data_IF_096179791551
#
_entry.id   IF_096179791551
#
_cell.length_a   1.000
_cell.length_b   1.000
_cell.length_c   1.000
_cell.angle_alpha   90.00
_cell.angle_beta   90.00
_cell.angle_gamma   90.00
#
_symmetry.space_group_name_H-M   'P 1'
#
loop_
_entity.id
_entity.type
_entity.pdbx_description
1 polymer ?
#
# COMPACT_ATOMS: atom_id res chain seq x y z
N UNK A 1 16.10 -7.68 -15.05
CA UNK A 1 17.27 -7.93 -16.03
C UNK A 1 18.35 -9.04 -15.47
N UNK A 2 18.75 -8.17 -14.42
CA UNK A 2 19.58 -8.88 -13.13
C UNK A 2 20.15 -10.51 -13.61
N UNK A 3 18.77 -11.01 -12.97
CA UNK A 3 18.56 -12.79 -13.19
C UNK A 3 18.99 -13.13 -14.54
N UNK A 4 18.92 -12.49 -15.44
CA UNK A 4 18.63 -12.79 -17.09
C UNK A 4 19.88 -12.94 -16.87
N UNK A 5 20.79 -11.99 -17.18
CA UNK A 5 22.50 -11.77 -17.61
C UNK A 5 23.31 -12.55 -16.08
N UNK A 6 23.21 -12.92 -15.23
CA UNK A 6 23.85 -13.47 -14.64
C UNK A 6 23.21 -14.91 -14.75
N UNK A 7 21.87 -15.42 -14.86
CA UNK A 7 21.34 -16.57 -15.22
C UNK A 7 22.47 -17.31 -16.98
N UNK A 8 22.58 -15.90 -17.87
CA UNK A 8 22.85 -17.01 -18.86
C UNK A 8 24.35 -16.53 -19.00
N UNK A 9 25.08 -15.58 -18.31
CA UNK A 9 27.02 -15.92 -17.78
C UNK A 9 26.82 -16.95 -17.30
N UNK A 10 26.03 -17.52 -16.27
CA UNK A 10 26.09 -19.09 -15.48
C UNK A 10 26.45 -19.57 -16.28
N UNK A 11 25.56 -19.98 -17.13
CA UNK A 11 25.36 -21.07 -18.34
C UNK A 11 26.40 -21.25 -19.29
N UNK A 12 26.74 -20.01 -19.42
CA UNK A 12 27.80 -19.95 -20.78
C UNK A 12 29.14 -20.47 -20.09
N UNK A 13 29.42 -19.72 -18.63
CA UNK A 13 30.72 -20.27 -18.03
C UNK A 13 30.78 -21.82 -17.90
N UNK A 14 29.36 -22.28 -17.53
CA UNK A 14 28.97 -23.59 -17.28
C UNK A 14 29.69 -24.69 -18.78
N UNK A 15 28.90 -24.29 -19.97
CA UNK A 15 29.00 -24.84 -21.23
C UNK A 15 31.05 -24.23 -21.44
N UNK A 16 31.30 -23.42 -21.38
CA UNK A 16 33.09 -22.98 -21.76
C UNK A 16 33.90 -24.14 -20.66
N UNK A 17 33.17 -24.36 -19.52
CA UNK A 17 33.72 -25.18 -18.32
C UNK A 17 33.62 -26.50 -18.72
N UNK A 18 32.68 -27.07 -19.40
CA UNK A 18 32.21 -28.55 -19.51
C UNK A 18 33.33 -28.87 -21.26
N UNK A 19 33.15 -27.91 -21.78
CA UNK A 19 34.09 -27.31 -23.31
C UNK A 19 35.54 -27.90 -23.00
N UNK A 20 36.12 -27.50 -21.73
CA UNK A 20 38.04 -26.96 -21.52
C UNK A 20 37.87 -29.02 -21.10
N UNK A 21 37.25 -29.25 -20.13
CA UNK A 21 37.14 -30.87 -19.72
C UNK A 21 37.19 -31.73 -21.10
N UNK A 22 35.92 -31.67 -22.08
CA UNK A 22 35.65 -32.58 -22.87
C UNK A 22 36.91 -32.41 -23.69
N UNK A 23 37.54 -31.69 -24.23
CA UNK A 23 38.81 -31.57 -24.97
C UNK A 23 39.79 -31.92 -24.13
N UNK A 24 40.15 -32.22 -23.58
CA UNK A 24 41.04 -32.75 -22.63
C UNK A 24 41.55 -31.68 -21.76
N UNK A 25 41.95 -31.62 -20.87
CA UNK A 25 42.79 -30.80 -20.10
C UNK A 25 44.19 -30.77 -19.74
N UNK A 26 45.06 -31.39 -21.06
CA UNK A 26 46.12 -31.99 -20.97
C UNK A 26 46.76 -31.54 -21.91
N UNK A 27 46.69 -30.19 -22.84
CA UNK A 27 47.75 -29.07 -23.34
C UNK A 27 48.82 -28.41 -22.39
N UNK A 28 49.52 -28.36 -23.24
CA UNK A 28 51.14 -27.68 -22.76
C UNK A 28 50.98 -26.23 -21.66
N UNK A 29 49.69 -25.77 -21.69
CA UNK A 29 49.44 -24.40 -21.31
C UNK A 29 48.25 -24.25 -20.93
N UNK A 30 47.89 -25.09 -19.29
CA UNK A 30 46.48 -24.61 -18.71
C UNK A 30 46.52 -23.30 -18.58
N UNK A 31 47.80 -22.18 -18.09
CA UNK A 31 47.11 -21.04 -17.91
C UNK A 31 46.39 -20.55 -19.07
N UNK A 32 46.07 -20.29 -20.08
CA UNK A 32 45.71 -19.92 -21.16
C UNK A 32 43.99 -19.71 -20.88
N UNK A 33 43.47 -21.28 -20.60
CA UNK A 33 42.20 -21.39 -20.27
C UNK A 33 41.89 -20.44 -19.06
N UNK A 34 42.70 -20.63 -18.17
CA UNK A 34 42.34 -19.86 -17.01
C UNK A 34 41.99 -18.33 -17.12
N UNK A 35 43.09 -17.93 -17.67
CA UNK A 35 43.06 -16.35 -18.45
C UNK A 35 41.93 -16.05 -18.70
N UNK A 36 41.78 -16.99 -20.20
CA UNK A 36 39.65 -16.48 -20.81
C UNK A 36 38.90 -16.38 -19.28
N UNK A 37 38.95 -17.08 -18.69
CA UNK A 37 37.91 -17.69 -17.14
C UNK A 37 38.03 -16.48 -16.33
N UNK A 38 39.29 -15.72 -16.22
CA UNK A 38 39.06 -14.61 -15.64
C UNK A 38 39.04 -13.30 -16.32
N UNK A 39 39.66 -13.24 -17.66
CA UNK A 39 38.77 -11.95 -18.25
C UNK A 39 37.15 -11.93 -18.57
N UNK A 40 36.38 -13.06 -18.89
CA UNK A 40 35.18 -13.08 -18.92
C UNK A 40 34.52 -12.86 -17.52
N UNK A 41 35.09 -13.39 -16.17
CA UNK A 41 34.31 -13.03 -14.80
C UNK A 41 34.74 -11.55 -14.99
N UNK A 42 35.36 -10.72 -15.50
CA UNK A 42 35.63 -9.48 -15.15
C UNK A 42 34.96 -8.66 -16.05
N UNK A 43 34.42 -9.16 -17.45
CA UNK A 43 33.55 -8.67 -17.98
C UNK A 43 32.39 -8.65 -17.86
N UNK A 44 31.85 -9.85 -17.19
CA UNK A 44 30.15 -9.60 -16.14
C UNK A 44 30.36 -9.25 -14.80
N UNK A 45 31.36 -8.86 -13.98
CA UNK A 45 31.54 -8.06 -13.48
C UNK A 45 31.14 -6.67 -13.98
N UNK A 46 31.83 -6.05 -14.58
CA UNK A 46 32.41 -5.03 -15.23
C UNK A 46 30.57 -4.80 -15.88
N UNK A 47 30.10 -5.45 -16.41
CA UNK A 47 28.52 -5.68 -17.14
C UNK A 47 27.41 -5.33 -16.16
N UNK A 48 27.58 -6.20 -15.25
CA UNK A 48 26.68 -6.00 -14.25
C UNK A 48 26.85 -4.79 -13.44
N UNK A 49 27.89 -4.39 -12.68
CA UNK A 49 27.90 -3.04 -12.18
C UNK A 49 27.64 -1.58 -13.01
N UNK A 50 27.97 -1.81 -14.72
CA UNK A 50 27.60 -0.55 -14.94
C UNK A 50 25.93 -0.68 -15.20
N UNK A 51 25.57 -1.81 -15.33
CA UNK A 51 23.73 -1.76 -15.45
C UNK A 51 23.27 -1.68 -14.32
N UNK A 52 24.10 -1.89 -12.88
CA UNK A 52 23.95 -1.22 -11.69
C UNK A 52 23.96 0.65 -11.59
N UNK A 53 24.77 0.81 -12.13
CA UNK A 53 25.11 2.13 -12.62
C UNK A 53 24.03 3.24 -13.19
N UNK A 54 23.31 2.25 -14.45
CA UNK A 54 22.57 3.08 -15.16
C UNK A 54 21.02 2.91 -14.37
N UNK A 55 20.70 1.42 -13.64
CA UNK A 55 19.47 1.86 -13.37
C UNK A 55 19.46 2.94 -11.98
N UNK A 56 19.99 3.19 -11.14
CA UNK A 56 20.35 3.91 -10.24
C UNK A 56 20.58 5.34 -10.68
N UNK A 57 21.03 5.73 -11.82
CA UNK A 57 21.10 6.70 -12.63
C UNK A 57 19.59 7.12 -12.96
N UNK A 58 19.16 6.25 -13.53
CA UNK A 58 17.67 6.43 -14.03
C UNK A 58 16.35 6.94 -13.11
N UNK A 59 17.17 5.61 -11.60
CA UNK A 59 15.56 5.85 -10.21
C UNK A 59 16.23 7.33 -10.01
N UNK A 60 17.31 7.83 -10.06
CA UNK A 60 17.54 8.98 -9.71
C UNK A 60 17.12 10.28 -10.19
N UNK A 61 17.06 10.33 -11.76
CA UNK A 61 16.30 11.01 -12.39
C UNK A 61 14.91 11.14 -12.30
N UNK A 62 14.33 9.92 -11.96
CA UNK A 62 12.77 9.91 -12.04
C UNK A 62 12.44 10.54 -10.76
N UNK A 63 13.12 10.21 -9.57
CA UNK A 63 12.91 10.55 -8.12
C UNK A 63 13.33 11.61 -8.17
N UNK A 64 13.91 12.73 -8.80
CA UNK A 64 14.19 14.22 -9.13
C UNK A 64 12.72 14.78 -9.97
N UNK A 65 12.34 14.17 -11.01
CA UNK A 65 11.54 14.86 -11.83
C UNK A 65 10.03 14.43 -10.35
N UNK A 66 9.51 13.58 -10.13
CA UNK A 66 9.22 13.47 -9.12
C UNK A 66 8.75 14.51 -7.95
N UNK A 67 9.87 15.00 -7.28
CA UNK A 67 10.11 16.14 -6.45
C UNK A 67 10.16 17.17 -7.11
N UNK A 68 10.19 17.52 -8.06
CA UNK A 68 9.85 18.88 -9.38
C UNK A 68 8.41 19.10 -9.44
N UNK A 69 7.43 17.86 -9.99
CA UNK A 69 6.43 17.85 -9.61
C UNK A 69 5.38 18.06 -8.75
N UNK A 70 5.74 17.73 -7.82
CA UNK A 70 5.29 17.73 -6.32
C UNK A 70 5.24 19.23 -6.04
N UNK A 71 6.65 19.41 -5.59
CA UNK A 71 6.76 21.28 -6.05
C UNK A 71 5.93 22.08 -6.47
N UNK A 72 5.75 21.77 -7.71
CA UNK A 72 4.78 22.29 -8.46
C UNK A 72 3.20 22.61 -8.30
N UNK A 73 2.86 21.66 -7.52
CA UNK A 73 1.47 21.11 -6.83
C UNK A 73 1.42 22.64 -5.98
N UNK A 74 0.33 23.24 -6.30
CA UNK A 74 -0.16 24.02 -5.58
C UNK A 74 -0.49 23.98 -3.61
N UNK A 75 0.28 24.93 -3.06
CA UNK A 75 0.20 24.57 -1.49
C UNK A 75 1.04 23.29 -1.09
N UNK A 76 1.84 22.63 -2.00
CA UNK A 76 2.51 21.53 -1.29
C UNK A 76 3.37 21.77 -0.29
N UNK A 77 3.08 20.65 0.92
CA UNK A 77 4.06 20.23 1.53
C UNK A 77 4.29 18.95 1.79
N UNK A 78 5.14 18.42 2.81
CA UNK A 78 5.83 16.93 2.78
C UNK A 78 6.37 16.89 4.22
N UNK A 79 5.57 15.91 5.13
CA UNK A 79 5.75 15.70 6.46
C UNK A 79 6.15 14.04 6.37
N UNK A 80 5.77 13.37 5.66
CA UNK A 80 6.67 12.22 5.53
C UNK A 80 6.43 11.73 3.76
N UNK A 81 6.87 10.70 2.74
CA UNK A 81 7.28 10.05 1.70
C UNK A 81 8.08 8.86 1.29
N UNK A 82 7.29 7.94 0.67
CA UNK A 82 7.39 6.83 -0.27
C UNK A 82 7.57 6.92 -1.23
N UNK A 83 8.53 6.07 -1.44
CA UNK A 83 8.93 6.01 -3.45
C UNK A 83 9.39 4.56 -3.95
N UNK A 84 8.37 3.88 -5.10
CA UNK A 84 8.36 2.84 -5.56
C UNK A 84 10.37 2.71 -5.47
N UNK A 85 10.64 1.26 -5.39
CA UNK A 85 11.90 0.81 -5.92
C UNK A 85 12.66 1.14 -7.26
N UNK A 86 12.04 1.40 -8.04
CA UNK A 86 11.85 2.14 -9.43
C UNK A 86 12.19 3.79 -9.42
N UNK A 87 11.22 4.37 -8.31
CA UNK A 87 11.36 5.74 -8.45
C UNK A 87 10.64 6.40 -9.42
N UNK A 88 9.30 5.82 -9.90
CA UNK A 88 8.68 6.01 -10.84
C UNK A 88 7.34 6.64 -10.18
N UNK A 89 6.82 6.04 -8.66
CA UNK A 89 5.92 6.84 -8.14
C UNK A 89 6.64 7.09 -6.64
N UNK A 90 5.67 7.80 -6.38
CA UNK A 90 5.95 8.62 -4.92
C UNK A 90 4.17 9.09 -4.45
N UNK A 91 4.10 8.62 -3.04
CA UNK A 91 3.12 8.86 -2.16
C UNK A 91 4.00 10.37 -1.29
N UNK A 92 3.48 11.36 -0.81
CA UNK A 92 3.82 12.04 -0.08
C UNK A 92 2.69 12.39 0.62
N UNK A 93 2.56 12.66 1.88
CA UNK A 93 1.40 12.93 3.03
C UNK A 93 1.93 14.33 3.39
N UNK A 94 1.36 15.24 3.79
CA UNK A 94 0.92 16.13 4.36
C UNK A 94 0.31 16.24 5.94
N UNK A 95 0.85 16.00 7.00
CA UNK A 95 -0.10 15.49 7.88
C UNK A 95 -0.65 17.27 8.67
N UNK A 96 -0.01 18.47 8.45
CA UNK A 96 -0.24 19.87 9.23
C UNK A 96 -1.26 20.19 8.45
N UNK A 97 -1.74 20.14 6.64
CA UNK A 97 -2.68 20.58 5.76
C UNK A 97 -3.72 19.07 5.70
N UNK A 98 -3.15 17.74 5.76
CA UNK A 98 -4.44 16.89 5.94
C UNK A 98 -4.67 16.05 4.76
N UNK A 99 -3.79 15.83 3.38
CA UNK A 99 -3.26 15.55 2.70
C UNK A 99 -2.68 14.96 1.63
N UNK A 100 -2.76 13.42 1.12
CA UNK A 100 -1.84 12.96 0.31
C UNK A 100 -1.70 13.45 -0.86
N UNK A 101 -0.68 13.53 -1.79
CA UNK A 101 -0.19 13.18 -3.24
C UNK A 101 0.68 12.63 -3.82
N UNK A 102 -0.12 12.32 -4.30
CA UNK A 102 0.56 10.83 -5.92
C UNK A 102 1.05 12.02 -7.19
N UNK A 103 2.30 11.38 -7.21
CA UNK A 103 3.24 11.38 -8.65
C UNK A 103 3.55 10.17 -9.00
N UNK A 104 3.50 9.76 -10.44
CA UNK A 104 3.41 8.60 -11.06
C UNK A 104 4.19 9.73 -12.64
N UNK A 105 5.19 9.23 -12.50
CA UNK A 105 6.48 9.90 -13.17
C UNK A 105 6.32 9.38 -14.73
N UNK A 106 5.85 7.79 -14.75
CA UNK A 106 5.37 7.31 -16.33
C UNK A 106 4.19 8.31 -16.73
N UNK A 107 3.37 9.10 -16.25
CA UNK A 107 2.24 9.43 -16.76
C UNK A 107 1.81 10.90 -15.96
N UNK A 108 2.63 12.25 -17.15
CA UNK A 108 2.50 13.89 -16.75
C UNK A 108 0.69 14.28 -16.32
N UNK A 109 -0.34 13.19 -16.59
CA UNK A 109 -1.36 14.04 -16.06
C UNK A 109 -1.98 13.00 -14.85
N UNK A 110 -1.65 12.18 -14.02
CA UNK A 110 -2.14 11.56 -13.32
C UNK A 110 -1.74 12.12 -11.93
N UNK A 111 -1.24 13.44 -11.90
CA UNK A 111 -0.53 13.77 -10.62
C UNK A 111 -1.74 14.50 -9.87
N UNK A 112 -1.91 13.98 -8.56
CA UNK A 112 -3.29 14.87 -7.69
C UNK A 112 -3.24 14.12 -5.99
N UNK A 113 -3.47 15.30 -5.56
CA UNK A 113 -4.04 15.67 -4.27
C UNK A 113 -4.99 15.32 -3.66
N UNK A 114 -5.26 14.54 -2.59
CA UNK A 114 -6.43 14.44 -2.10
C UNK A 114 -6.29 14.85 -0.44
N UNK A 115 -7.55 15.28 0.04
CA UNK A 115 -7.49 15.09 1.45
C UNK A 115 -7.72 14.08 2.10
N UNK A 116 -7.59 13.64 3.11
CA UNK A 116 -7.53 12.25 3.91
C UNK A 116 -9.21 11.95 4.08
N UNK A 117 -10.07 13.02 3.94
CA UNK A 117 -11.63 12.55 3.61
C UNK A 117 -11.95 11.82 2.59
N UNK A 118 -10.46 11.83 1.55
CA UNK A 118 -11.45 11.27 0.09
C UNK A 118 -10.45 9.79 0.02
N UNK A 119 -9.56 9.96 1.14
CA UNK A 119 -9.25 7.97 1.14
C UNK A 119 -10.33 7.16 1.78
N UNK A 120 -10.46 6.36 0.97
CA UNK A 120 -11.67 4.95 1.36
C UNK A 120 -10.84 3.99 1.67
N UNK A 121 -10.14 3.70 0.94
CA UNK A 121 -9.50 2.29 1.31
C UNK A 121 -7.93 2.16 0.83
N UNK A 122 -7.46 1.76 2.07
CA UNK A 122 -6.05 1.28 2.01
C UNK A 122 -5.84 -0.51 2.13
N UNK A 123 -4.88 -0.98 1.04
CA UNK A 123 -4.79 -2.56 1.58
C UNK A 123 -3.82 -2.63 0.79
N UNK A 124 -2.58 -3.60 1.27
CA UNK A 124 -1.53 -4.31 0.46
C UNK A 124 -1.92 -5.95 -0.13
N UNK A 125 -0.63 -5.54 -0.94
CA UNK A 125 -1.51 -6.81 -1.79
C UNK A 125 -0.18 -7.69 -1.92
N UNK A 126 0.36 -8.99 -1.89
CA UNK A 126 1.34 -9.64 -2.43
C UNK A 126 1.04 -10.49 -3.61
N UNK A 127 1.81 -10.17 -4.68
CA UNK A 127 1.56 -10.81 -5.61
C UNK A 127 -0.06 -10.95 -6.72
N UNK A 128 -0.66 -9.64 -6.04
CA UNK A 128 -2.02 -9.58 -6.47
C UNK A 128 -2.96 -9.57 -5.68
N UNK A 129 -2.53 -10.37 -4.92
CA UNK A 129 -3.86 -11.11 -3.38
C UNK A 129 -3.45 -10.42 -2.49
N UNK A 130 -4.79 -9.23 -1.87
CA UNK A 130 -5.15 -8.74 -0.59
C UNK A 130 -4.45 -9.44 0.31
N UNK A 131 -3.46 -8.89 1.14
CA UNK A 131 -3.26 -9.68 2.28
C UNK A 131 -4.00 -8.95 4.24
N UNK A 132 -3.71 -7.61 3.70
CA UNK A 132 -3.99 -6.57 4.76
C UNK A 132 -4.62 -5.55 4.38
N UNK A 133 -6.20 -5.27 4.66
CA UNK A 133 -6.77 -3.79 4.39
C UNK A 133 -7.62 -3.21 5.29
N UNK A 134 -7.87 -1.52 5.28
CA UNK A 134 -8.50 -0.88 6.19
C UNK A 134 -9.28 -0.16 5.04
N UNK A 135 -10.71 -0.21 5.70
CA UNK A 135 -11.76 0.86 5.14
C UNK A 135 -12.06 2.01 5.66
N UNK A 136 -12.60 2.88 5.42
CA UNK A 136 -12.89 4.19 6.04
C UNK A 136 -14.49 3.16 6.52
N UNK A 137 -14.80 3.90 8.04
CA UNK A 137 -16.08 3.40 8.34
C UNK A 137 -17.38 4.20 8.23
N UNK A 138 -16.88 5.59 7.81
CA UNK A 138 -18.00 6.12 7.82
C UNK A 138 -19.38 5.73 6.08
N UNK A 139 -18.25 4.89 5.19
CA UNK A 139 -19.19 4.68 4.18
C UNK A 139 -19.49 3.07 4.26
N UNK A 140 -18.84 2.25 5.12
CA UNK A 140 -19.29 1.10 5.31
C UNK A 140 -19.92 1.08 7.13
N UNK A 141 -21.07 1.63 7.12
CA UNK A 141 -21.77 1.50 8.46
C UNK A 141 -21.22 0.77 9.64
N UNK A 142 -20.54 1.78 10.34
CA UNK A 142 -19.56 1.37 11.95
C UNK A 142 -18.77 -0.18 11.36
N UNK A 143 -18.19 -0.06 10.92
CA UNK A 143 -17.57 -1.27 10.49
C UNK A 143 -15.41 -1.34 10.83
N UNK A 144 -14.74 -0.93 12.04
CA UNK A 144 -13.65 -2.16 12.36
C UNK A 144 -12.66 -1.52 11.91
N UNK A 145 -12.41 -0.28 12.59
CA UNK A 145 -10.65 0.28 12.84
C UNK A 145 -10.07 -1.06 13.24
N UNK A 146 -9.42 -2.06 13.07
CA UNK A 146 -8.11 -2.99 13.63
C UNK A 146 -8.19 -4.63 13.40
N UNK A 147 -7.70 -5.19 12.21
CA UNK A 147 -7.21 -6.16 12.16
C UNK A 147 -8.25 -7.69 11.92
N UNK A 148 -7.73 -8.01 10.41
CA UNK A 148 -8.07 -9.35 10.20
C UNK A 148 -9.91 -9.80 9.74
N UNK A 149 -10.64 -8.62 9.16
CA UNK A 149 -11.79 -8.96 8.89
C UNK A 149 -12.09 -8.83 7.34
N UNK A 150 -11.42 -8.50 6.14
CA UNK A 150 -11.89 -8.58 4.74
C UNK A 150 -10.46 -9.50 4.15
N UNK A 151 -10.31 -10.70 4.19
CA UNK A 151 -9.71 -11.87 3.58
C UNK A 151 -7.75 -11.19 3.40
N UNK A 152 -7.16 -12.30 4.12
CA UNK A 152 -5.95 -12.95 3.58
C UNK A 152 -5.20 -13.10 5.09
N UNK A 153 -5.24 -12.72 5.82
CA UNK A 153 -3.87 -13.27 7.31
C UNK A 153 -4.71 -14.60 7.58
N UNK A 154 -5.94 -15.06 7.31
CA UNK A 154 -6.52 -16.14 7.34
C UNK A 154 -6.28 -17.58 6.92
N UNK A 155 -6.58 -16.80 4.88
CA UNK A 155 -6.50 -18.06 4.00
C UNK A 155 -5.13 -18.15 3.84
N UNK A 156 -4.10 -17.18 3.91
CA UNK A 156 -2.40 -17.74 3.31
C UNK A 156 -2.13 -19.09 4.33
N UNK A 157 -2.84 -19.32 5.93
CA UNK A 157 -1.70 -20.34 6.55
C UNK A 157 -2.88 -21.26 6.46
N UNK A 158 -4.54 -21.58 6.91
CA UNK A 158 -5.42 -22.17 6.83
C UNK A 158 -6.07 -23.21 6.01
N UNK A 159 -6.07 -22.86 4.50
CA UNK A 159 -7.21 -23.33 3.47
C UNK A 159 -6.80 -23.50 2.08
N UNK A 160 -5.92 -22.75 1.17
CA UNK A 160 -5.61 -22.77 0.05
C UNK A 160 -4.37 -23.43 -0.03
N UNK A 161 -3.30 -23.64 1.07
CA UNK A 161 -2.00 -23.93 1.16
C UNK A 161 -1.99 -25.64 0.94
N UNK A 162 -2.78 -26.25 0.07
CA UNK A 162 -3.02 -27.73 0.37
C UNK A 162 -1.51 -28.04 -0.52
N UNK A 163 -0.19 -28.22 0.00
CA UNK A 163 0.98 -28.54 -0.49
C UNK A 163 2.21 -28.25 -0.11
N UNK A 164 2.39 -28.51 1.36
CA UNK A 164 3.92 -28.81 1.79
C UNK A 164 4.87 -27.42 2.00
N UNK A 165 5.45 -27.43 2.93
CA UNK A 165 6.88 -26.98 2.98
C UNK A 165 7.70 -26.41 2.30
N UNK A 166 7.12 -25.51 1.98
CA UNK A 166 8.06 -24.57 0.67
C UNK A 166 8.13 -22.86 0.53
N UNK A 167 8.59 -22.68 1.34
CA UNK A 167 9.22 -21.43 1.18
C UNK A 167 8.42 -20.33 0.41
N UNK A 168 7.15 -19.85 0.48
CA UNK A 168 6.23 -19.31 -0.08
C UNK A 168 6.80 -18.22 -0.95
N UNK A 169 7.47 -17.68 -1.75
CA UNK A 169 8.44 -17.23 -2.73
C UNK A 169 7.18 -15.64 -3.24
N UNK A 170 8.02 -14.62 -3.27
CA UNK A 170 7.35 -13.44 -3.66
C UNK A 170 7.71 -12.87 -4.70
N UNK A 171 6.93 -12.03 -5.68
CA UNK A 171 7.73 -10.98 -6.67
C UNK A 171 7.31 -9.47 -6.60
N UNK A 172 5.97 -9.69 -5.31
CA UNK A 172 5.64 -8.31 -5.59
C UNK A 172 4.80 -7.99 -4.59
N UNK A 173 5.26 -6.77 -3.53
CA UNK A 173 4.42 -6.30 -2.52
C UNK A 173 3.81 -4.98 -3.24
N UNK A 174 2.64 -4.69 -3.13
CA UNK A 174 2.31 -3.23 -3.53
C UNK A 174 0.93 -2.76 -2.06
N UNK A 175 0.94 -0.98 -2.50
CA UNK A 175 -0.04 -0.86 -1.63
C UNK A 175 -1.36 -0.06 -2.13
N UNK A 176 -2.12 -0.40 -2.34
CA UNK A 176 -3.43 0.03 -3.21
C UNK A 176 -4.33 1.03 -2.08
N UNK A 177 -4.34 2.46 -2.84
CA UNK A 177 -5.11 3.49 -1.71
C UNK A 177 -6.33 3.62 -3.19
N UNK A 178 -7.38 3.12 -2.41
CA UNK A 178 -8.50 3.84 -3.08
C UNK A 178 -9.24 5.12 -2.74
N UNK A 179 -9.19 5.85 -3.30
CA UNK A 179 -9.74 7.66 -3.32
C UNK A 179 -11.48 7.90 -3.90
N UNK A 180 -12.14 8.62 -3.09
CA UNK A 180 -13.27 9.34 -3.96
C UNK A 180 -13.08 10.17 -4.95
N UNK A 181 -12.60 9.29 -6.65
CA UNK A 181 -12.38 10.17 -7.59
C UNK A 181 -12.73 9.38 -8.48
N UNK A 182 -13.80 9.32 -9.50
CA UNK A 182 -14.59 8.66 -10.59
C UNK A 182 -13.10 8.49 -11.71
N UNK A 183 -12.49 9.46 -11.81
CA UNK A 183 -11.54 9.96 -12.93
C UNK A 183 -10.33 8.53 -12.79
N UNK A 184 -9.51 8.90 -11.38
CA UNK A 184 -8.58 8.10 -10.91
C UNK A 184 -8.58 7.74 -9.19
N UNK A 185 -9.83 6.62 -9.42
CA UNK A 185 -9.95 6.25 -8.29
C UNK A 185 -8.61 5.60 -7.31
N UNK A 186 -8.04 4.63 -8.18
CA UNK A 186 -7.01 3.37 -7.62
C UNK A 186 -5.47 4.13 -8.00
N UNK A 187 -4.86 4.19 -6.66
CA UNK A 187 -3.56 5.09 -6.58
C UNK A 187 -2.67 3.75 -6.04
N UNK A 188 -1.52 3.04 -6.57
CA UNK A 188 -0.73 1.94 -6.27
C UNK A 188 0.70 2.53 -6.14
N UNK A 189 1.09 1.79 -4.88
CA UNK A 189 2.74 2.20 -5.17
C UNK A 189 3.51 1.00 -4.61
N UNK A 190 4.79 0.26 -5.13
CA UNK A 190 5.05 -1.00 -4.97
C UNK A 190 6.21 -0.66 -3.98
N UNK A 191 6.31 -1.43 -3.13
CA UNK A 191 7.84 -2.02 -1.89
C UNK A 191 8.51 -2.92 -2.33
N UNK A 192 7.95 -3.75 -3.24
CA UNK A 192 8.86 -4.75 -3.68
C UNK A 192 8.29 -5.17 -5.30
N UNK A 193 9.01 -4.78 -6.44
CA UNK A 193 8.61 -5.24 -7.81
C UNK A 193 9.79 -6.28 -8.71
N UNK A 194 9.88 -7.01 -8.21
CA UNK A 194 10.52 -7.79 -9.37
C UNK A 194 10.19 -9.22 -10.52
N UNK A 195 10.78 -8.68 -11.96
CA UNK A 195 9.67 -9.78 -12.93
C UNK A 195 10.41 -11.23 -12.96
N UNK A 196 11.66 -10.93 -12.43
CA UNK A 196 12.34 -11.90 -12.53
C UNK A 196 13.17 -12.91 -11.29
N UNK A 197 12.99 -12.23 -10.12
CA UNK A 197 13.52 -12.76 -8.69
C UNK A 197 12.09 -12.66 -8.05
N UNK A 198 11.92 -13.92 -7.51
CA UNK A 198 11.25 -14.07 -6.14
C UNK A 198 11.92 -14.18 -4.82
N UNK A 199 11.42 -13.77 -3.91
CA UNK A 199 11.83 -13.84 -2.19
C UNK A 199 11.63 -14.42 -1.68
N UNK A 200 12.40 -15.22 -1.07
CA UNK A 200 11.61 -15.76 0.25
C UNK A 200 10.55 -14.60 1.52
N UNK A 201 9.77 -15.00 2.04
CA UNK A 201 8.92 -14.49 3.07
C UNK A 201 10.05 -14.34 4.27
N UNK A 202 10.77 -15.32 4.56
CA UNK A 202 12.03 -14.94 5.54
C UNK A 202 13.20 -14.03 5.43
N UNK A 203 13.17 -14.08 4.11
CA UNK A 203 14.23 -13.53 3.04
C UNK A 203 14.65 -11.46 3.39
N UNK A 204 15.49 -10.55 3.78
CA UNK A 204 15.80 -9.83 4.17
C UNK A 204 14.75 -8.59 3.71
N UNK A 205 14.82 -9.00 2.50
CA UNK A 205 14.53 -7.88 1.47
C UNK A 205 13.07 -8.50 1.27
N UNK A 206 12.21 -9.42 1.26
CA UNK A 206 11.09 -9.41 2.06
C UNK A 206 10.47 -8.35 3.15
N UNK A 207 11.14 -9.07 3.97
CA UNK A 207 10.66 -8.20 5.08
C UNK A 207 10.84 -6.58 5.79
N UNK A 208 11.87 -6.12 4.51
CA UNK A 208 12.64 -4.30 4.58
C UNK A 208 11.03 -4.12 3.80
N UNK A 209 10.59 -4.57 2.87
CA UNK A 209 9.84 -3.87 2.02
C UNK A 209 8.46 -3.82 2.32
N UNK A 210 8.38 -5.09 3.21
CA UNK A 210 6.50 -5.73 3.87
C UNK A 210 6.28 -4.89 4.99
N UNK A 211 7.77 -4.63 5.57
CA UNK A 211 7.83 -3.61 6.74
C UNK A 211 7.13 -2.03 6.57
N UNK A 212 8.06 -1.79 5.28
CA UNK A 212 7.96 -0.54 5.11
C UNK A 212 6.70 -0.36 4.55
N UNK A 213 5.97 -0.99 3.35
CA UNK A 213 4.50 -1.12 3.33
C UNK A 213 3.31 -1.04 4.31
N UNK A 214 3.76 -1.92 5.57
CA UNK A 214 3.24 -2.09 6.53
C UNK A 214 3.14 -0.75 7.33
N UNK A 215 4.00 -0.61 6.98
CA UNK A 215 4.43 0.98 8.24
C UNK A 215 3.55 2.28 7.33
N UNK A 216 3.28 2.22 5.91
CA UNK A 216 2.81 2.92 5.22
C UNK A 216 1.60 2.87 5.46
N UNK A 217 0.75 1.42 5.09
CA UNK A 217 -0.86 0.79 5.24
C UNK A 217 -1.54 1.44 6.63
N UNK A 218 -0.24 1.38 7.64
CA UNK A 218 -0.82 1.78 9.13
C UNK A 218 -0.95 2.99 9.53
N UNK A 219 -0.31 4.29 8.83
CA UNK A 219 -0.15 5.56 8.47
C UNK A 219 -1.30 5.81 7.78
N UNK A 220 -1.67 5.32 6.86
CA UNK A 220 -2.85 5.74 5.83
C UNK A 220 -4.28 5.41 7.00
N UNK A 221 -4.35 3.88 7.51
CA UNK A 221 -5.13 3.80 8.36
C UNK A 221 -5.77 4.99 9.59
N UNK A 222 -4.40 5.28 10.03
CA UNK A 222 -4.23 6.67 11.41
C UNK A 222 -5.37 8.03 10.19
N UNK A 223 -4.71 8.43 9.07
CA UNK A 223 -5.28 9.27 8.28
C UNK A 223 -6.46 9.21 7.93
N UNK A 224 -7.24 7.97 7.61
CA UNK A 224 -8.83 7.36 7.52
C UNK A 224 -9.57 7.64 8.61
N UNK A 225 -8.81 7.49 10.17
CA UNK A 225 -9.63 7.62 11.02
C UNK A 225 -9.77 8.81 11.91
N UNK A 226 -8.81 9.84 11.36
CA UNK A 226 -9.03 10.99 11.61
C UNK A 226 -9.63 11.94 10.91
N UNK A 227 -9.90 11.44 9.99
CA UNK A 227 -11.09 11.86 8.94
C UNK A 227 -12.34 11.69 9.32
N UNK A 228 -12.30 10.49 9.31
CA UNK A 228 -13.73 9.91 9.93
C UNK A 228 -14.32 10.41 11.31
N UNK A 229 -13.33 10.99 12.45
CA UNK A 229 -13.65 11.50 13.17
C UNK A 229 -14.05 12.77 13.17
N UNK A 230 -13.37 13.58 12.50
CA UNK A 230 -13.65 14.41 12.14
C UNK A 230 -14.99 15.13 11.41
N UNK A 231 -15.63 13.71 10.79
CA UNK A 231 -17.08 14.03 9.67
C UNK A 231 -17.94 13.82 11.09
N UNK A 232 -17.39 12.65 11.86
CA UNK A 232 -18.41 12.58 13.01
C UNK A 232 -18.54 13.55 14.12
N UNK A 233 -17.48 14.42 14.20
CA UNK A 233 -18.24 15.49 15.09
C UNK A 233 -18.46 16.85 14.01
N UNK A 234 -18.94 16.77 12.72
CA UNK A 234 -19.23 17.69 12.29
C UNK A 234 -20.74 17.68 12.33
N UNK A 235 -21.03 16.02 11.95
CA UNK A 235 -22.48 15.80 12.39
C UNK A 235 -23.33 15.89 13.18
N UNK A 236 -22.57 15.90 14.76
CA UNK A 236 -22.80 16.19 15.84
C UNK A 236 -22.79 17.43 15.69
N UNK A 237 -22.38 18.18 15.57
CA UNK A 237 -22.22 19.95 15.26
C UNK A 237 -23.45 20.73 14.50
N UNK A 238 -23.82 19.74 14.07
CA UNK A 238 -25.17 20.30 12.62
C UNK A 238 -26.22 19.72 13.29
N UNK A 239 -26.41 18.74 14.12
CA UNK A 239 -27.48 18.01 14.67
C UNK A 239 -27.94 19.04 15.62
N UNK A 240 -26.43 19.39 16.39
CA UNK A 240 -27.02 20.71 17.84
C UNK A 240 -27.10 22.21 17.25
N UNK A 241 -26.83 22.31 16.04
CA UNK A 241 -27.55 23.41 15.93
C UNK A 241 -28.61 23.97 15.03
N UNK A 242 -29.72 23.02 14.96
CA UNK A 242 -30.79 22.56 14.25
C UNK A 242 -31.62 22.38 15.59
N UNK A 243 -31.30 22.58 16.67
CA UNK A 243 -32.30 22.45 18.20
C UNK A 243 -32.93 23.50 18.14
N UNK A 244 -33.29 24.13 17.71
CA UNK A 244 -34.06 25.59 17.44
C UNK A 244 -34.88 26.06 15.72
N UNK A 245 -35.91 25.26 16.03
CA UNK A 245 -36.58 25.05 14.54
C UNK A 245 -36.90 24.06 14.39
N UNK A 246 -38.49 23.27 15.00
CA UNK A 246 -39.04 22.40 14.60
C UNK A 246 -38.61 20.65 14.10
N UNK A 247 -38.25 20.52 16.01
CA UNK A 247 -38.51 19.22 16.18
C UNK A 247 -39.88 18.30 16.33
N UNK A 248 -40.26 18.00 15.13
CA UNK A 248 -41.42 17.00 14.68
C UNK A 248 -41.72 16.22 16.08
N UNK A 249 -43.36 16.63 16.27
CA UNK A 249 -44.08 16.03 17.31
C UNK A 249 -44.00 14.34 17.29
N UNK A 250 -43.68 13.83 16.07
CA UNK A 250 -43.59 12.30 15.47
C UNK A 250 -42.36 12.18 16.37
N UNK A 251 -41.44 12.53 16.44
CA UNK A 251 -40.00 12.43 17.35
C UNK A 251 -39.80 12.24 18.56
N UNK A 252 -40.49 13.10 19.19
CA UNK A 252 -40.82 13.48 20.74
C UNK A 252 -41.52 12.18 20.99
N UNK A 253 -42.81 11.64 20.09
CA UNK A 253 -43.47 10.82 20.63
C UNK A 253 -42.52 9.55 20.89
N UNK A 254 -41.92 9.63 19.68
CA UNK A 254 -40.98 8.06 19.65
C UNK A 254 -39.60 7.95 20.37
N UNK A 255 -39.70 9.01 21.14
CA UNK A 255 -38.60 9.41 22.24
C UNK A 255 -39.34 8.88 23.55
N UNK A 256 -40.14 9.23 23.55
CA UNK A 256 -41.10 9.30 24.88
C UNK A 256 -41.43 7.19 25.11
N UNK A 257 -41.61 7.07 23.73
CA UNK A 257 -41.91 5.25 23.58
C UNK A 257 -40.90 4.64 24.40
N UNK A 258 -39.86 5.34 23.49
CA UNK A 258 -38.28 4.57 24.24
C UNK A 258 -37.93 4.63 25.46
N UNK A 259 -38.53 5.51 26.25
CA UNK A 259 -38.05 5.96 27.70
C UNK A 259 -38.86 4.67 28.69
N UNK A 260 -39.95 4.49 28.35
CA UNK A 260 -41.26 4.07 28.77
C UNK A 260 -40.55 2.63 28.77
N UNK A 261 -40.18 2.14 27.17
CA UNK A 261 -39.79 0.57 27.24
C UNK A 261 -38.55 0.35 28.29
N UNK A 262 -37.39 0.99 27.88
CA UNK A 262 -36.34 1.16 29.23
C UNK A 262 -36.63 1.49 29.81
N UNK A 263 -37.95 1.55 30.96
CA UNK A 263 -38.00 1.50 32.45
C UNK A 263 -37.94 2.65 32.77
N UNK A 264 -37.35 4.29 32.33
CA UNK A 264 -36.46 4.91 33.01
C UNK A 264 -37.92 6.31 32.95
N UNK A 265 -39.06 5.87 33.05
CA UNK A 265 -40.23 6.65 33.25
C UNK A 265 -41.31 5.27 33.16
N UNK A 266 -42.54 6.04 33.79
CA UNK A 266 -43.57 4.97 34.34
C UNK A 266 -44.45 5.10 33.74
N UNK A 267 -45.57 3.88 33.47
CA UNK A 267 -46.21 4.23 32.74
C UNK A 267 -47.42 5.32 32.58
N UNK A 268 -48.02 5.96 33.87
CA UNK A 268 -48.37 7.31 34.22
C UNK A 268 -47.63 8.25 33.73
N UNK A 269 -46.37 8.56 33.81
CA UNK A 269 -45.51 9.20 33.23
C UNK A 269 -45.52 9.41 32.06
N UNK A 270 -45.20 8.51 31.41
CA UNK A 270 -45.27 8.29 30.22
C UNK A 270 -47.19 8.93 29.21
N UNK A 271 -48.07 8.69 29.89
CA UNK A 271 -49.08 9.01 29.43
C UNK A 271 -49.44 10.44 29.44
N UNK A 272 -48.86 11.07 30.71
CA UNK A 272 -49.16 12.50 31.48
C UNK A 272 -48.32 13.55 30.08
N UNK A 273 -46.97 13.23 29.33
CA UNK A 273 -46.64 13.83 28.86
C UNK A 273 -46.67 13.84 26.95
N UNK A 274 -47.39 12.21 26.72
CA UNK A 274 -47.83 12.23 26.00
C UNK A 274 -49.38 12.87 25.25
N UNK A 275 -49.96 13.48 26.68
CA UNK A 275 -51.21 14.37 26.61
C UNK A 275 -50.79 15.84 26.13
N UNK A 276 -49.10 16.18 26.94
CA UNK A 276 -48.94 17.15 26.27
C UNK A 276 -48.23 17.67 25.41
N UNK A 277 -47.82 16.37 24.05
CA UNK A 277 -47.43 16.18 22.97
C UNK A 277 -48.83 16.36 21.69
N UNK A 278 -49.53 16.06 22.24
CA UNK A 278 -50.82 15.46 21.27
C UNK A 278 -51.34 16.53 21.58
N UNK A 279 -51.98 17.61 22.96
CA UNK A 279 -53.13 17.80 22.95
C UNK A 279 -54.23 17.49 23.73
#
# INVERSE_FOLDING_TARGET
MYGVLSGVSALLAIIFFIAIILTGGGGDHPFIAWSFLVIFGIGVWYCQNKQKEIDNEERSKKQKEAEDRLNRMPNYKSTQKYSSPSGDITLSIDENSKQISFVNTNFYHKDKTYKYRDILKSEILTDGISVTSTNRGSQLGGALLGGLLAGGVGALIGGLSGSTTSQEKVKKIELNIIVNDTANPIHKIAFLDSDFTSYAKDSHEYKDAYNTAYHCHQLIGVLIRQADEEDKRKEISTSSSNSQGNVSVADELRKLVQLKDEGIISGDEFEAQKKKLIG
#
